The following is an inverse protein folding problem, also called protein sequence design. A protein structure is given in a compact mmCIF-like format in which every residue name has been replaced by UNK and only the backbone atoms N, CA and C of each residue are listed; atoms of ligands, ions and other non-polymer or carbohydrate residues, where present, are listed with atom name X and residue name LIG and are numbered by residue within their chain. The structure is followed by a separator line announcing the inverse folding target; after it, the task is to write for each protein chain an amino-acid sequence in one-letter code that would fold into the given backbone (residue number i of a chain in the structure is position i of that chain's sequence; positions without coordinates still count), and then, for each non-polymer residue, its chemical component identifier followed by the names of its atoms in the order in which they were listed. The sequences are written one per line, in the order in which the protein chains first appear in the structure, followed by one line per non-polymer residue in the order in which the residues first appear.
data_IF_677762067251
#
_entry.id   IF_677762067251
#
_cell.length_a   1.000
_cell.length_b   1.000
_cell.length_c   1.000
_cell.angle_alpha   90.00
_cell.angle_beta   90.00
_cell.angle_gamma   90.00
#
_symmetry.space_group_name_H-M   'P 1'
#
loop_
_entity.id
_entity.type
_entity.pdbx_description
1 polymer ?
#
# COMPACT_ATOMS: atom_id res chain seq x y z
N UNK A 1 0.75 -16.58 13.15
CA UNK A 1 0.36 -16.10 11.78
C UNK A 1 1.75 -16.07 11.32
N UNK A 2 2.96 -16.35 12.66
CA UNK A 2 4.14 -16.45 12.38
C UNK A 2 4.72 -18.28 11.65
N UNK A 3 4.35 -18.86 12.41
CA UNK A 3 4.71 -20.38 11.75
C UNK A 3 3.56 -20.73 10.11
N UNK A 4 3.13 -20.03 10.24
CA UNK A 4 2.19 -20.17 8.95
C UNK A 4 3.00 -20.02 8.02
N UNK A 5 3.71 -18.26 8.49
CA UNK A 5 4.52 -17.62 7.15
C UNK A 5 5.30 -18.06 7.34
N UNK A 6 5.90 -18.81 8.31
CA UNK A 6 8.03 -19.66 7.97
C UNK A 6 7.45 -20.64 7.25
N UNK A 7 6.05 -21.69 7.53
CA UNK A 7 5.58 -22.71 6.35
C UNK A 7 5.43 -22.66 5.17
N UNK A 8 4.80 -21.66 4.62
CA UNK A 8 4.62 -20.63 3.91
C UNK A 8 6.13 -20.70 2.96
N UNK A 9 6.92 -19.94 3.60
CA UNK A 9 8.25 -19.58 3.47
C UNK A 9 9.17 -21.15 2.88
N UNK A 10 8.96 -21.88 3.84
CA UNK A 10 9.52 -23.11 3.79
C UNK A 10 9.48 -23.98 2.26
N UNK A 11 7.69 -23.62 2.29
CA UNK A 11 7.28 -24.57 0.83
C UNK A 11 7.70 -23.85 -0.19
N UNK A 12 7.64 -22.35 -0.52
CA UNK A 12 7.95 -21.82 -1.70
C UNK A 12 10.01 -21.85 -1.59
N UNK A 13 10.37 -22.09 -0.95
CA UNK A 13 11.86 -21.99 -1.18
C UNK A 13 12.41 -23.69 -1.82
N UNK A 14 11.49 -24.50 -0.70
CA UNK A 14 11.68 -25.77 -1.63
C UNK A 14 11.07 -25.87 -2.92
N UNK A 15 10.40 -25.51 -3.43
CA UNK A 15 10.39 -25.61 -4.45
C UNK A 15 10.36 -25.11 -5.64
N UNK A 16 11.57 -23.70 -4.76
CA UNK A 16 12.67 -23.25 -5.73
C UNK A 16 13.69 -23.60 -6.11
N UNK A 17 14.06 -24.44 -4.85
CA UNK A 17 15.53 -25.52 -5.31
C UNK A 17 15.14 -26.30 -5.97
N UNK A 18 14.11 -27.11 -5.70
CA UNK A 18 13.56 -28.28 -6.37
C UNK A 18 13.29 -27.89 -8.08
N UNK A 19 12.65 -26.32 -8.50
CA UNK A 19 12.72 -26.05 -9.71
C UNK A 19 14.41 -26.03 -10.43
N UNK A 20 14.86 -25.20 -9.56
CA UNK A 20 16.40 -25.04 -9.65
C UNK A 20 17.39 -26.76 -10.08
N UNK A 21 17.27 -27.03 -9.20
CA UNK A 21 18.22 -28.46 -9.26
C UNK A 21 17.46 -29.00 -10.64
N UNK A 22 15.75 -28.93 -11.02
CA UNK A 22 15.45 -29.42 -12.28
C UNK A 22 15.75 -29.25 -13.87
N UNK A 23 16.04 -27.77 -13.42
CA UNK A 23 16.47 -26.93 -14.55
C UNK A 23 18.08 -26.74 -14.59
N UNK A 24 18.59 -27.34 -14.26
CA UNK A 24 20.15 -27.36 -13.93
C UNK A 24 20.56 -27.41 -15.84
N UNK A 25 20.01 -27.57 -16.99
CA UNK A 25 20.29 -27.89 -18.08
C UNK A 25 21.25 -26.39 -18.52
N UNK A 26 22.05 -26.10 -19.27
CA UNK A 26 22.75 -25.23 -19.63
C UNK A 26 22.77 -24.83 -20.67
N UNK A 27 22.44 -23.92 -20.80
CA UNK A 27 21.88 -22.97 -22.55
C UNK A 27 23.08 -22.53 -23.35
N UNK A 28 23.38 -22.59 -24.03
CA UNK A 28 24.39 -21.61 -24.28
C UNK A 28 23.70 -20.42 -25.15
N UNK A 29 24.13 -19.40 -24.97
CA UNK A 29 24.16 -18.26 -25.05
C UNK A 29 24.75 -17.96 -25.98
N UNK A 30 24.52 -16.94 -26.90
CA UNK A 30 25.70 -16.51 -28.07
C UNK A 30 26.01 -14.88 -27.53
N UNK A 31 27.39 -14.67 -26.71
CA UNK A 31 27.21 -13.03 -26.60
C UNK A 31 27.72 -12.07 -27.45
N UNK A 32 28.64 -12.70 -28.37
CA UNK A 32 29.22 -12.04 -29.26
C UNK A 32 29.86 -12.82 -30.57
N UNK A 33 29.63 -12.25 -32.28
CA UNK A 33 30.19 -13.11 -33.49
C UNK A 33 31.46 -12.50 -33.56
N UNK A 34 32.49 -13.83 -33.08
CA UNK A 34 33.69 -13.60 -33.76
C UNK A 34 33.83 -14.13 -35.46
N UNK A 35 34.64 -13.89 -36.12
CA UNK A 35 35.12 -14.25 -37.17
C UNK A 35 35.00 -15.83 -37.59
N UNK A 36 35.33 -16.49 -36.77
CA UNK A 36 34.97 -18.12 -37.20
C UNK A 36 34.05 -18.60 -36.13
N UNK A 37 33.66 -18.27 -35.24
CA UNK A 37 32.51 -18.70 -34.10
C UNK A 37 31.83 -17.61 -33.05
N UNK A 38 30.91 -18.06 -32.43
CA UNK A 38 30.10 -16.88 -31.26
C UNK A 38 30.98 -17.62 -30.14
N UNK A 39 30.91 -16.25 -29.16
CA UNK A 39 31.40 -16.91 -27.84
C UNK A 39 30.09 -17.20 -26.97
N UNK A 40 29.75 -18.36 -26.72
CA UNK A 40 28.90 -19.36 -26.23
C UNK A 40 29.48 -19.19 -24.74
N UNK A 41 28.28 -18.72 -24.35
CA UNK A 41 28.25 -18.95 -22.33
C UNK A 41 27.03 -19.67 -22.16
N UNK A 42 27.62 -20.45 -21.15
CA UNK A 42 26.48 -21.59 -21.03
C UNK A 42 26.13 -20.81 -19.33
N UNK A 43 24.88 -20.92 -19.61
CA UNK A 43 23.97 -19.84 -18.52
C UNK A 43 23.01 -21.11 -18.08
N UNK A 44 22.83 -21.28 -16.40
CA UNK A 44 21.84 -22.52 -16.49
C UNK A 44 20.74 -21.76 -16.22
N UNK A 45 19.55 -22.50 -17.45
CA UNK A 45 18.73 -22.27 -17.22
C UNK A 45 17.27 -21.82 -16.10
N UNK A 46 17.94 -22.92 -15.15
CA UNK A 46 17.42 -22.44 -14.08
C UNK A 46 17.37 -21.35 -12.99
N UNK A 47 18.22 -20.40 -13.10
CA UNK A 47 18.77 -19.26 -12.69
C UNK A 47 18.02 -18.15 -13.14
N UNK A 48 17.79 -18.32 -14.63
CA UNK A 48 16.51 -17.25 -15.36
C UNK A 48 15.32 -17.62 -14.92
N UNK A 49 15.29 -18.58 -15.50
CA UNK A 49 13.68 -18.83 -15.03
C UNK A 49 13.02 -18.30 -13.47
N UNK A 50 14.32 -18.65 -12.88
CA UNK A 50 14.04 -18.11 -10.84
C UNK A 50 13.84 -16.76 -11.07
N UNK A 51 14.75 -16.05 -11.97
CA UNK A 51 14.87 -14.36 -11.99
C UNK A 51 13.51 -13.93 -12.39
N UNK A 52 12.80 -14.21 -13.36
CA UNK A 52 11.66 -14.03 -13.88
C UNK A 52 10.37 -14.19 -12.91
N UNK A 53 10.63 -15.51 -12.51
CA UNK A 53 9.74 -15.95 -11.36
C UNK A 53 9.50 -15.16 -10.00
N UNK A 54 10.80 -14.61 -9.72
CA UNK A 54 10.63 -13.40 -8.95
C UNK A 54 10.27 -12.19 -9.09
N UNK A 55 10.67 -11.83 -9.97
CA UNK A 55 10.38 -10.81 -11.02
C UNK A 55 8.75 -10.47 -11.05
N UNK A 56 8.04 -11.70 -11.54
CA UNK A 56 6.26 -11.96 -11.47
C UNK A 56 6.18 -11.77 -9.70
N UNK A 57 6.57 -12.61 -8.96
CA UNK A 57 6.34 -12.71 -7.48
C UNK A 57 6.26 -10.84 -6.68
N UNK A 58 7.35 -10.42 -7.09
CA UNK A 58 7.67 -9.37 -6.47
C UNK A 58 6.59 -7.72 -6.51
N UNK A 59 6.26 -7.90 -7.74
CA UNK A 59 5.04 -6.19 -7.83
C UNK A 59 3.96 -7.14 -7.01
N UNK A 60 3.44 -8.26 -7.00
CA UNK A 60 2.48 -8.92 -6.12
C UNK A 60 2.25 -8.87 -4.65
N UNK A 61 3.75 -9.09 -4.71
CA UNK A 61 3.92 -8.94 -3.13
C UNK A 61 3.96 -7.86 -2.37
N UNK A 62 4.59 -6.34 -3.03
CA UNK A 62 4.74 -5.51 -3.08
C UNK A 62 2.98 -4.50 -2.97
N UNK A 63 2.77 -4.96 -3.76
CA UNK A 63 0.76 -4.23 -3.67
C UNK A 63 0.51 -5.15 -2.64
N UNK A 64 0.42 -6.21 -2.25
CA UNK A 64 -0.58 -6.60 -0.74
C UNK A 64 0.50 -6.09 0.77
N UNK A 65 2.18 -5.84 0.30
CA UNK A 65 2.51 -4.88 1.38
C UNK A 65 2.11 -3.72 1.72
N UNK A 66 1.62 -3.14 0.70
CA UNK A 66 1.49 -1.92 0.30
C UNK A 66 0.41 -1.26 0.66
N UNK A 67 -1.20 -2.57 0.99
CA UNK A 67 -2.53 -2.57 1.54
C UNK A 67 -2.12 -2.45 2.64
N UNK A 68 -1.65 -3.77 3.24
CA UNK A 68 -1.52 -3.38 4.72
C UNK A 68 -0.52 -2.60 5.55
N UNK A 69 0.14 -1.54 4.91
CA UNK A 69 0.68 -0.38 5.34
C UNK A 69 -0.10 0.69 5.31
N UNK A 70 -1.13 0.64 4.43
CA UNK A 70 -2.13 1.57 4.09
C UNK A 70 -3.02 1.78 4.98
N UNK A 71 -3.84 0.40 5.44
CA UNK A 71 -4.23 -0.15 6.31
C UNK A 71 -4.70 0.07 7.91
N UNK A 72 -2.97 -0.26 7.94
CA UNK A 72 -2.36 0.18 9.59
C UNK A 72 -2.46 1.61 9.75
N UNK A 73 -1.91 2.40 9.19
CA UNK A 73 -1.85 3.89 9.18
C UNK A 73 -2.96 4.18 9.16
N UNK A 74 -3.86 4.05 8.73
CA UNK A 74 -5.18 4.98 8.84
C UNK A 74 -5.50 4.52 10.10
N UNK A 75 -5.94 3.25 10.40
CA UNK A 75 -6.41 2.91 12.08
C UNK A 75 -5.46 3.80 13.08
N UNK A 76 -4.45 3.93 13.00
CA UNK A 76 -3.65 4.77 14.19
C UNK A 76 -4.30 5.95 13.78
N UNK A 77 -4.07 6.66 12.55
CA UNK A 77 -4.70 7.79 12.85
C UNK A 77 -6.04 7.95 13.05
N UNK A 78 -6.65 7.05 13.16
CA UNK A 78 -8.25 7.27 14.08
C UNK A 78 -8.04 7.16 15.18
N UNK A 79 -6.87 5.82 16.06
CA UNK A 79 -6.85 5.30 17.21
C UNK A 79 -6.43 7.08 17.96
N UNK A 80 -5.49 7.61 17.08
CA UNK A 80 -5.11 9.19 17.46
C UNK A 80 -6.07 10.17 17.49
N UNK A 81 -6.95 10.28 16.55
CA UNK A 81 -8.06 11.07 16.66
C UNK A 81 -8.84 10.80 17.80
N UNK A 82 -8.90 9.49 18.49
CA UNK A 82 -9.83 9.46 19.44
C UNK A 82 -9.26 9.53 20.44
N UNK A 83 -8.32 9.06 20.83
CA UNK A 83 -7.18 9.59 21.80
C UNK A 83 -7.30 11.12 22.13
N UNK A 84 -7.23 11.57 20.76
CA UNK A 84 -7.30 13.53 21.35
C UNK A 84 -8.40 13.79 21.44
N UNK A 85 -9.76 13.14 20.83
CA UNK A 85 -10.93 13.74 21.08
C UNK A 85 -10.92 13.52 22.69
N UNK A 86 -10.75 12.17 23.29
CA UNK A 86 -11.29 11.34 24.63
C UNK A 86 -10.58 12.64 25.85
N UNK A 87 -9.03 13.15 25.61
CA UNK A 87 -8.40 13.88 26.22
C UNK A 87 -8.83 15.74 26.20
N UNK A 88 -9.68 15.45 25.05
CA UNK A 88 -10.47 17.21 25.26
C UNK A 88 -11.38 17.51 26.24
N UNK A 89 -11.13 17.87 27.02
CA UNK A 89 -11.75 18.45 28.11
C UNK A 89 -12.89 18.90 27.27
N UNK A 90 -14.57 18.94 27.39
CA UNK A 90 -15.58 19.81 26.61
C UNK A 90 -15.76 21.28 27.36
N UNK A 91 -14.88 22.02 26.70
CA UNK A 91 -15.15 23.64 26.90
C UNK A 91 -16.41 23.97 26.55
N UNK A 92 -17.32 24.00 27.45
CA UNK A 92 -19.24 24.67 27.40
C UNK A 92 -19.43 25.73 26.42
N UNK A 93 -19.96 24.77 25.64
CA UNK A 93 -20.62 26.00 24.60
C UNK A 93 -21.25 27.11 25.13
N UNK A 94 -21.21 28.62 23.89
CA UNK A 94 -22.09 29.25 24.05
C UNK A 94 -23.13 29.43 23.26
N UNK A 95 -24.25 29.60 23.16
CA UNK A 95 -25.50 29.91 23.06
C UNK A 95 -25.76 29.91 21.90
N UNK A 96 -27.09 29.82 21.52
CA UNK A 96 -28.42 29.93 20.45
C UNK A 96 -27.94 31.51 20.32
N UNK A 97 -28.00 31.86 19.17
CA UNK A 97 -28.12 33.40 18.36
C UNK A 97 -29.66 33.07 18.40
N UNK A 98 -30.32 34.09 19.63
CA UNK A 98 -31.23 34.48 19.98
C UNK A 98 -31.82 35.19 18.51
N UNK A 99 -33.36 34.75 17.86
CA UNK A 99 -33.64 35.48 16.32
C UNK A 99 -34.48 36.50 17.09
N UNK A 100 -33.67 37.99 17.15
CA UNK A 100 -34.37 39.06 16.73
C UNK A 100 -34.90 39.42 15.38
N UNK A 101 -36.01 38.70 15.15
CA UNK A 101 -36.86 38.71 14.14
C UNK A 101 -37.87 39.88 14.63
N UNK A 102 -37.83 41.31 15.10
CA UNK A 102 -38.66 42.21 15.31
C UNK A 102 -39.22 43.05 13.94
N UNK A 103 -39.26 42.38 12.75
CA UNK A 103 -39.65 43.44 11.71
C UNK A 103 -41.20 43.79 12.30
N UNK A 104 -41.52 45.26 12.81
CA UNK A 104 -42.71 45.82 12.72
C UNK A 104 -42.50 47.01 12.29
N UNK A 105 -42.31 47.21 11.05
CA UNK A 105 -42.56 48.72 10.49
C UNK A 105 -44.21 49.10 10.42
N UNK A 106 -44.77 49.51 11.32
CA UNK A 106 -45.69 49.68 10.52
C UNK A 106 -46.07 51.40 10.77
N UNK A 107 -45.54 52.29 10.05
CA UNK A 107 -45.78 53.57 9.37
C UNK A 107 -47.48 54.22 9.43
N UNK A 108 -48.33 54.83 9.19
CA UNK A 108 -47.79 57.17 9.17
C UNK A 108 -48.18 57.49 10.37
N UNK A 109 -48.26 58.88 10.58
CA UNK A 109 -49.03 59.92 10.40
C UNK A 109 -48.06 61.09 10.88
N UNK A 110 -47.89 62.51 10.20
CA UNK A 110 -47.87 63.14 9.90
C UNK A 110 -49.01 64.26 11.28
N UNK A 111 -48.51 65.55 11.26
CA UNK A 111 -48.94 66.82 11.46
C UNK A 111 -48.24 67.18 13.11
N UNK A 112 -47.58 68.51 12.61
CA UNK A 112 -47.51 70.16 12.85
C UNK A 112 -48.23 70.19 14.33
N UNK A 113 -47.58 71.06 14.87
CA UNK A 113 -47.96 72.50 15.33
C UNK A 113 -46.59 72.79 16.71
#
# INVERSE_FOLDING_TARGET
MQIVRTLVWIVITAILVAFMAMNWDRAPVNFWPLEDSYLRFEWPVGIIALFFFLLGLVPMWLLHRAGRWRQNRRISALENSIRVAASAVPLSSPSTPESDTETETAKPEDTTS
#
